data_IF_931249306918
#
_entry.id   IF_931249306918
#
_cell.length_a   1.000
_cell.length_b   1.000
_cell.length_c   1.000
_cell.angle_alpha   90.00
_cell.angle_beta   90.00
_cell.angle_gamma   90.00
#
_symmetry.space_group_name_H-M   'P 1'
#
loop_
_entity.id
_entity.type
_entity.pdbx_description
1 polymer ?
#
# COMPACT_ATOMS: atom_id res chain seq x y z
N UNK A 1 -39.06 -1.61 15.28
CA UNK A 1 -40.05 -1.08 15.59
C UNK A 1 -39.63 0.13 14.96
N UNK A 2 -40.91 0.75 14.23
CA UNK A 2 -41.36 2.04 13.88
C UNK A 2 -41.78 3.13 14.37
N UNK A 3 -41.36 4.38 13.91
CA UNK A 3 -42.51 5.50 14.15
C UNK A 3 -44.17 5.10 13.86
N UNK A 4 -44.84 4.56 13.19
CA UNK A 4 -46.28 4.37 12.92
C UNK A 4 -46.60 3.28 13.77
N UNK A 5 -45.98 1.88 13.73
CA UNK A 5 -46.17 1.11 14.39
C UNK A 5 -46.00 1.30 16.25
N UNK A 6 -45.27 2.60 16.61
CA UNK A 6 -45.27 2.70 17.90
C UNK A 6 -46.74 3.77 18.00
N UNK A 7 -46.82 4.55 17.33
CA UNK A 7 -48.37 5.02 17.04
C UNK A 7 -49.42 4.27 17.29
N UNK A 8 -49.56 3.57 16.51
CA UNK A 8 -50.95 3.22 16.57
C UNK A 8 -50.98 2.29 18.07
N UNK A 9 -49.80 1.86 18.91
CA UNK A 9 -49.73 0.77 20.18
C UNK A 9 -49.98 2.03 21.26
N UNK A 10 -49.52 3.18 20.95
CA UNK A 10 -49.68 4.16 22.11
C UNK A 10 -50.87 5.10 21.74
N UNK A 11 -51.38 5.52 20.37
CA UNK A 11 -52.32 5.99 20.24
C UNK A 11 -52.48 7.73 20.84
N UNK A 12 -51.12 8.40 20.58
CA UNK A 12 -50.82 9.60 20.58
C UNK A 12 -49.31 10.23 19.97
N UNK A 13 -49.48 11.50 19.55
CA UNK A 13 -48.03 12.10 19.01
C UNK A 13 -47.66 11.98 20.35
N UNK A 14 -47.37 12.49 21.57
CA UNK A 14 -46.42 13.27 22.23
C UNK A 14 -45.82 11.54 22.88
N UNK A 15 -46.78 11.17 23.00
CA UNK A 15 -46.08 9.68 23.56
C UNK A 15 -45.17 8.88 22.53
N UNK A 16 -45.70 8.92 21.44
CA UNK A 16 -44.41 8.61 20.60
C UNK A 16 -44.07 9.27 20.14
N UNK A 17 -43.93 10.88 20.72
CA UNK A 17 -42.06 11.81 20.24
C UNK A 17 -41.60 11.33 21.29
N UNK A 18 -42.10 11.43 22.65
CA UNK A 18 -40.91 10.67 24.12
C UNK A 18 -40.05 9.52 23.69
N UNK A 19 -40.75 8.58 23.27
CA UNK A 19 -40.24 7.10 22.98
C UNK A 19 -39.10 7.29 21.91
N UNK A 20 -39.05 8.00 20.91
CA UNK A 20 -38.39 8.10 19.84
C UNK A 20 -37.29 9.69 20.33
N UNK A 21 -37.69 10.30 20.85
CA UNK A 21 -36.53 11.53 21.20
C UNK A 21 -36.87 12.14 19.87
N UNK A 22 -37.91 12.84 19.63
CA UNK A 22 -38.34 13.24 18.77
C UNK A 22 -39.31 14.19 18.57
N UNK A 23 -40.00 15.40 17.66
CA UNK A 23 -41.34 16.41 18.29
C UNK A 23 -42.20 15.40 18.12
N UNK A 24 -43.24 15.65 18.61
CA UNK A 24 -45.05 15.49 18.27
C UNK A 24 -44.84 15.89 16.65
N UNK A 25 -44.60 17.45 15.88
CA UNK A 25 -44.87 17.40 14.78
C UNK A 25 -44.77 16.70 13.95
N UNK A 26 -43.15 16.20 14.02
CA UNK A 26 -42.79 14.86 13.39
C UNK A 26 -43.25 13.68 13.22
N UNK A 27 -44.03 13.38 14.03
CA UNK A 27 -44.68 12.14 14.60
C UNK A 27 -46.22 12.68 14.06
N UNK A 28 -46.81 13.32 13.61
CA UNK A 28 -48.07 13.70 13.33
C UNK A 28 -47.45 14.00 11.47
N UNK A 29 -46.52 14.41 11.28
CA UNK A 29 -46.03 15.33 9.64
C UNK A 29 -45.86 13.13 9.25
N UNK A 30 -45.46 12.44 10.20
CA UNK A 30 -44.81 11.16 9.20
C UNK A 30 -46.62 10.10 9.44
N UNK A 31 -47.66 10.29 10.57
CA UNK A 31 -48.48 9.37 10.61
C UNK A 31 -49.37 10.31 9.41
N UNK A 32 -49.22 11.57 9.16
CA UNK A 32 -50.43 11.98 8.34
C UNK A 32 -50.24 11.94 6.99
N UNK A 33 -48.82 11.43 6.75
CA UNK A 33 -48.02 11.27 5.28
C UNK A 33 -48.77 9.88 5.17
N UNK A 34 -48.16 8.74 5.91
CA UNK A 34 -48.94 7.75 6.00
C UNK A 34 -50.54 6.98 5.47
N UNK A 35 -50.76 7.63 6.62
CA UNK A 35 -52.75 7.87 6.44
C UNK A 35 -52.87 8.19 4.53
N UNK A 36 -52.23 9.28 4.38
CA UNK A 36 -52.60 9.80 2.56
C UNK A 36 -51.51 8.77 1.62
N UNK A 37 -51.43 7.56 2.15
CA UNK A 37 -50.69 6.53 1.15
C UNK A 37 -49.34 7.02 0.75
N UNK A 38 -48.51 8.07 1.21
CA UNK A 38 -47.66 8.44 1.00
C UNK A 38 -46.30 8.24 1.58
N UNK A 39 -44.89 7.12 0.81
CA UNK A 39 -43.90 7.41 1.40
C UNK A 39 -42.99 8.77 1.41
N UNK A 40 -42.29 8.71 2.59
CA UNK A 40 -41.35 10.03 2.25
C UNK A 40 -40.14 9.81 1.02
N UNK A 41 -40.60 11.52 0.57
CA UNK A 41 -39.89 11.49 -0.76
C UNK A 41 -38.87 11.39 -0.27
N UNK A 42 -38.10 10.56 -1.56
CA UNK A 42 -36.76 10.38 -1.65
C UNK A 42 -35.97 11.49 -1.32
N UNK A 43 -35.14 11.79 -0.87
CA UNK A 43 -33.92 12.99 -0.80
C UNK A 43 -32.99 13.17 -2.15
N UNK A 44 -33.97 13.97 -3.08
CA UNK A 44 -33.31 14.23 -4.15
C UNK A 44 -31.90 14.70 -4.07
N UNK A 45 -30.77 14.09 -4.67
CA UNK A 45 -29.41 14.73 -4.37
C UNK A 45 -29.13 15.96 -5.17
N UNK A 46 -29.23 17.06 -4.87
CA UNK A 46 -28.84 17.95 -5.82
C UNK A 46 -27.39 17.59 -6.78
N UNK A 47 -28.24 17.88 -8.13
CA UNK A 47 -27.06 17.68 -8.73
C UNK A 47 -25.79 18.75 -8.19
N UNK A 48 -24.78 17.69 -8.52
CA UNK A 48 -23.28 19.29 -8.06
C UNK A 48 -22.45 19.56 -9.31
N UNK A 49 -22.92 20.78 -8.79
CA UNK A 49 -22.12 21.75 -10.36
C UNK A 49 -21.28 21.38 -10.66
N UNK A 50 -20.44 20.21 -10.34
CA UNK A 50 -18.79 20.31 -11.28
C UNK A 50 -19.22 18.48 -11.53
N UNK A 51 -20.58 18.01 -12.01
CA UNK A 51 -20.58 16.74 -12.12
C UNK A 51 -20.16 16.36 -14.06
N UNK A 52 -20.54 17.39 -14.62
CA UNK A 52 -20.02 17.33 -15.68
C UNK A 52 -18.69 17.46 -16.14
N UNK A 53 -17.79 17.72 -15.01
CA UNK A 53 -16.16 18.00 -14.99
C UNK A 53 -15.71 16.63 -14.23
N UNK A 54 -16.22 16.27 -13.37
CA UNK A 54 -15.88 14.80 -12.72
C UNK A 54 -14.84 13.94 -13.43
N UNK A 55 -14.99 13.59 -14.58
CA UNK A 55 -14.78 12.60 -15.59
C UNK A 55 -13.55 13.17 -16.20
N UNK A 56 -13.51 14.89 -17.04
CA UNK A 56 -12.39 14.87 -17.09
C UNK A 56 -11.60 15.13 -15.98
N UNK A 57 -11.80 15.63 -14.58
CA UNK A 57 -10.50 15.53 -13.32
C UNK A 57 -9.77 14.01 -12.87
N UNK A 58 -10.93 13.09 -13.41
CA UNK A 58 -9.92 11.80 -12.83
C UNK A 58 -9.39 11.26 -13.67
N UNK A 59 -9.29 11.71 -15.44
CA UNK A 59 -8.85 11.35 -16.38
C UNK A 59 -7.02 11.98 -16.10
N UNK A 60 -7.09 13.32 -16.08
CA UNK A 60 -6.43 13.72 -15.72
C UNK A 60 -5.30 13.76 -14.61
N UNK A 61 -5.91 13.33 -13.45
CA UNK A 61 -5.21 13.11 -12.00
C UNK A 61 -4.14 11.52 -12.82
N UNK A 62 -5.15 10.32 -13.15
CA UNK A 62 -4.72 9.16 -13.91
C UNK A 62 -3.60 9.64 -14.21
N UNK A 63 -3.42 10.23 -15.47
CA UNK A 63 -2.57 10.48 -16.75
C UNK A 63 -1.30 11.02 -16.09
N UNK A 64 -1.69 11.80 -14.93
CA UNK A 64 -0.13 12.32 -14.34
C UNK A 64 0.23 12.07 -12.89
N UNK A 65 -0.12 10.76 -12.62
CA UNK A 65 -0.11 9.64 -11.14
C UNK A 65 -0.50 10.85 -9.87
N UNK A 66 -1.66 11.85 -10.10
CA UNK A 66 -1.96 12.19 -9.14
C UNK A 66 -1.03 13.67 -8.67
N UNK A 67 -0.09 14.02 -9.99
CA UNK A 67 0.37 15.64 -9.35
C UNK A 67 0.06 16.59 -9.92
N UNK A 68 -1.08 16.55 -11.23
CA UNK A 68 -1.83 17.74 -11.60
C UNK A 68 -2.05 18.63 -10.59
N UNK A 69 -1.91 19.92 -10.62
CA UNK A 69 -2.26 20.80 -9.64
C UNK A 69 -3.78 21.44 -10.06
N UNK A 70 -4.29 21.54 -9.49
CA UNK A 70 -5.77 22.31 -9.51
C UNK A 70 -5.99 23.50 -10.45
N UNK A 71 -4.46 24.47 -10.24
CA UNK A 71 -5.04 25.69 -10.93
C UNK A 71 -4.22 25.31 -12.39
N UNK A 72 -3.32 24.16 -12.32
CA UNK A 72 -3.09 23.97 -13.99
C UNK A 72 -4.54 22.94 -14.79
N UNK A 73 -5.47 22.45 -14.23
CA UNK A 73 -6.85 22.15 -14.61
C UNK A 73 -7.94 23.05 -14.57
N UNK A 74 -7.88 23.90 -13.84
CA UNK A 74 -9.09 24.76 -13.89
C UNK A 74 -9.50 24.86 -15.33
N UNK A 75 -8.53 25.75 -15.96
CA UNK A 75 -8.54 26.19 -17.65
C UNK A 75 -9.07 25.38 -18.50
N UNK A 76 -8.99 23.96 -19.13
CA UNK A 76 -9.71 22.86 -19.55
C UNK A 76 -11.27 21.85 -18.29
N UNK A 77 -11.13 22.39 -17.67
CA UNK A 77 -12.41 22.87 -16.68
C UNK A 77 -13.84 23.83 -17.20
N UNK A 78 -12.87 24.48 -17.34
CA UNK A 78 -13.56 25.63 -17.56
C UNK A 78 -13.98 25.30 -19.11
N UNK A 79 -13.29 25.17 -19.98
CA UNK A 79 -13.57 25.27 -21.16
C UNK A 79 -14.15 23.99 -21.45
N UNK A 80 -14.51 22.84 -20.24
CA UNK A 80 -15.11 21.80 -20.71
C UNK A 80 -16.76 22.35 -20.00
N UNK A 81 -17.35 23.79 -19.34
CA UNK A 81 -18.46 24.31 -18.83
C UNK A 81 -18.59 23.99 -17.66
N UNK A 82 -17.36 23.67 -16.94
CA UNK A 82 -17.26 24.24 -15.40
C UNK A 82 -17.41 25.57 -14.83
N UNK A 83 -18.69 25.87 -14.63
CA UNK A 83 -19.45 26.86 -14.33
C UNK A 83 -19.10 27.66 -12.92
N UNK A 84 -18.82 26.71 -11.79
CA UNK A 84 -18.22 26.78 -10.16
C UNK A 84 -17.00 27.67 -10.29
N UNK A 85 -17.14 27.97 -8.64
CA UNK A 85 -15.69 28.58 -7.95
C UNK A 85 -14.32 27.58 -8.10
N UNK A 86 -13.17 28.36 -8.15
CA UNK A 86 -12.38 27.84 -8.09
C UNK A 86 -12.36 26.97 -6.21
N UNK A 87 -12.62 28.03 -5.40
CA UNK A 87 -12.59 26.96 -4.20
C UNK A 87 -13.43 25.71 -4.29
N UNK A 88 -14.21 25.56 -5.26
CA UNK A 88 -15.28 24.31 -5.22
C UNK A 88 -14.22 23.33 -6.25
N UNK A 89 -13.91 24.20 -7.38
CA UNK A 89 -12.50 23.12 -8.40
C UNK A 89 -12.07 22.27 -7.39
N UNK A 90 -11.26 23.26 -6.39
CA UNK A 90 -9.82 22.79 -5.53
C UNK A 90 -10.50 21.56 -4.42
N UNK A 91 -11.51 21.96 -4.34
CA UNK A 91 -12.31 20.16 -3.30
C UNK A 91 -12.47 19.54 -4.15
N UNK A 92 -13.42 19.47 -5.34
CA UNK A 92 -13.39 18.24 -6.70
C UNK A 92 -12.04 17.34 -6.28
N UNK A 93 -10.89 18.28 -7.04
CA UNK A 93 -9.66 17.55 -7.47
C UNK A 93 -9.05 17.29 -6.46
N UNK A 94 -9.38 17.92 -5.04
CA UNK A 94 -8.52 17.28 -3.85
C UNK A 94 -8.93 16.03 -3.13
N UNK A 95 -10.78 15.90 -3.55
CA UNK A 95 -11.16 14.28 -3.17
C UNK A 95 -11.07 13.27 -4.41
N UNK A 96 -11.09 13.73 -5.17
CA UNK A 96 -10.08 12.97 -6.72
C UNK A 96 -9.37 12.19 -6.48
N UNK A 97 -7.94 12.83 -6.22
CA UNK A 97 -6.58 12.65 -5.84
C UNK A 97 -6.96 11.70 -4.85
N UNK A 98 -7.56 11.98 -3.59
CA UNK A 98 -7.75 11.04 -2.32
C UNK A 98 -8.43 9.80 -2.24
N UNK A 99 -9.37 9.76 -3.79
CA UNK A 99 -9.96 8.02 -4.29
C UNK A 99 -9.09 7.47 -5.10
N UNK A 100 -8.15 8.29 -5.97
CA UNK A 100 -7.22 8.20 -6.76
C UNK A 100 -6.09 7.17 -6.05
N UNK A 101 -5.48 7.95 -5.18
CA UNK A 101 -4.61 7.01 -4.44
C UNK A 101 -4.77 6.00 -3.40
N UNK A 102 -6.22 6.28 -3.09
CA UNK A 102 -6.70 4.68 -2.54
C UNK A 102 -6.37 3.61 -3.64
N UNK A 103 -6.94 3.57 -4.59
CA UNK A 103 -6.59 2.54 -5.60
C UNK A 103 -5.50 2.59 -6.42
N UNK A 104 -4.40 3.42 -6.33
CA UNK A 104 -3.16 3.62 -7.05
C UNK A 104 -2.20 3.20 -6.24
N UNK A 105 -2.29 2.38 -4.73
CA UNK A 105 -1.66 2.06 -4.17
C UNK A 105 -0.43 1.37 -4.69
N UNK A 106 0.83 1.83 -4.46
CA UNK A 106 1.65 0.47 -4.87
C UNK A 106 1.67 -0.95 -4.50
N UNK A 107 0.77 -1.68 -5.64
CA UNK A 107 0.56 -3.06 -4.79
C UNK A 107 1.63 -4.10 -4.30
N UNK A 108 1.67 -4.20 -3.13
CA UNK A 108 2.46 -5.05 -2.31
C UNK A 108 2.13 -6.15 -2.44
N UNK A 109 3.12 -7.11 -3.75
CA UNK A 109 3.19 -8.03 -4.03
C UNK A 109 3.66 -8.99 -2.73
N UNK A 110 3.24 -9.74 -2.42
CA UNK A 110 3.43 -10.64 -1.11
C UNK A 110 4.70 -11.57 -1.50
N UNK A 111 5.83 -11.51 -1.42
CA UNK A 111 7.33 -11.97 -1.82
C UNK A 111 6.75 -13.86 -1.04
N UNK A 112 6.53 -14.75 -1.52
CA UNK A 112 6.57 -15.96 -1.80
C UNK A 112 8.19 -16.36 -1.52
N UNK A 113 7.80 -17.35 -0.29
CA UNK A 113 9.57 -17.92 0.05
C UNK A 113 9.36 -18.99 0.36
N UNK A 114 10.86 -19.97 -0.36
CA UNK A 114 10.82 -21.09 0.39
C UNK A 114 11.91 -21.23 1.35
N UNK A 115 11.54 -22.27 2.21
CA UNK A 115 12.52 -22.11 3.55
C UNK A 115 14.04 -22.35 2.83
N UNK A 116 14.96 -21.98 3.38
CA UNK A 116 16.21 -21.74 3.36
C UNK A 116 16.94 -20.97 2.07
N UNK A 117 15.54 -20.35 1.46
CA UNK A 117 16.06 -19.35 0.11
C UNK A 117 16.47 -18.51 0.63
N UNK A 118 15.69 -17.73 1.09
CA UNK A 118 16.39 -16.25 1.62
C UNK A 118 16.59 -16.01 2.90
N UNK A 119 17.42 -15.59 3.24
CA UNK A 119 18.17 -14.28 4.55
C UNK A 119 18.15 -13.25 4.25
N UNK A 120 17.35 -12.27 4.85
CA UNK A 120 17.35 -10.94 4.91
C UNK A 120 18.17 -10.20 5.97
N UNK A 121 18.63 -9.53 5.91
CA UNK A 121 19.55 -8.76 6.83
C UNK A 121 19.40 -6.94 6.57
N UNK A 122 19.59 -6.92 8.02
CA UNK A 122 19.31 -5.26 8.34
C UNK A 122 20.28 -4.68 9.71
N UNK A 123 20.49 -3.24 9.38
CA UNK A 123 21.35 -2.82 10.21
C UNK A 123 20.49 -1.76 10.73
N UNK A 124 20.13 -1.67 12.08
CA UNK A 124 19.86 -0.82 13.21
C UNK A 124 20.85 0.27 13.90
N UNK A 125 20.33 1.20 14.28
CA UNK A 125 20.66 1.99 15.44
C UNK A 125 20.14 1.78 16.66
N UNK A 126 20.71 1.87 17.74
CA UNK A 126 20.05 1.78 18.98
C UNK A 126 21.43 2.84 20.13
N UNK A 127 20.96 4.00 20.46
CA UNK A 127 22.05 4.61 21.17
C UNK A 127 23.16 4.83 21.01
N UNK A 128 23.25 4.94 19.52
CA UNK A 128 24.66 4.91 19.11
C UNK A 128 25.34 3.59 19.06
N UNK A 129 24.81 2.37 19.00
CA UNK A 129 25.42 1.27 18.93
C UNK A 129 24.51 0.67 17.56
N UNK A 130 25.48 0.13 17.23
CA UNK A 130 24.55 -0.63 15.59
C UNK A 130 24.29 -2.36 16.06
N UNK A 131 23.18 -2.79 15.82
CA UNK A 131 22.04 -3.70 15.26
C UNK A 131 22.32 -4.42 14.80
N UNK A 132 22.82 -5.64 14.31
CA UNK A 132 22.74 -6.00 13.20
C UNK A 132 21.25 -7.54 13.02
N UNK A 133 20.70 -7.43 12.64
CA UNK A 133 19.42 -8.68 12.44
C UNK A 133 19.85 -9.06 10.82
N UNK A 134 19.61 -10.41 11.15
CA UNK A 134 19.45 -11.45 9.92
C UNK A 134 18.09 -12.22 10.23
N UNK A 135 17.51 -12.35 9.41
CA UNK A 135 15.80 -13.35 9.46
C UNK A 135 15.86 -13.83 8.23
N UNK A 136 15.34 -15.16 8.53
CA UNK A 136 15.17 -16.18 7.34
C UNK A 136 13.67 -15.81 7.36
N UNK A 137 13.26 -15.39 5.68
CA UNK A 137 12.32 -15.19 5.82
C UNK A 137 10.95 -16.00 5.36
N UNK A 138 10.97 -17.24 5.81
CA UNK A 138 10.37 -18.56 5.90
C UNK A 138 9.84 -18.33 6.70
N UNK A 139 10.74 -19.21 7.75
CA UNK A 139 11.00 -19.28 9.04
C UNK A 139 10.39 -18.74 10.34
N UNK A 140 10.91 -17.24 9.83
CA UNK A 140 10.78 -16.05 10.73
C UNK A 140 12.01 -16.51 12.07
N UNK A 141 12.94 -17.19 11.57
CA UNK A 141 14.08 -17.39 12.70
C UNK A 141 14.90 -16.47 12.55
N UNK A 142 15.15 -15.16 13.86
CA UNK A 142 16.14 -14.04 14.09
C UNK A 142 17.20 -14.50 14.34
N UNK A 143 18.51 -13.80 13.93
CA UNK A 143 19.65 -13.84 14.59
C UNK A 143 19.68 -12.14 14.75
N UNK A 144 20.28 -11.49 16.11
CA UNK A 144 20.47 -10.22 16.28
C UNK A 144 22.21 -10.15 16.92
N UNK A 145 22.45 -9.60 16.74
CA UNK A 145 24.09 -8.98 17.54
C UNK A 145 24.36 -7.25 17.12
N UNK A 146 25.00 -6.81 18.46
CA UNK A 146 25.31 -5.43 19.04
C UNK A 146 26.90 -5.08 18.07
N UNK A 147 27.17 -3.99 17.30
CA UNK A 147 28.12 -4.12 16.75
C UNK A 147 28.66 -2.59 16.91
N UNK A 148 30.34 -2.11 17.16
CA UNK A 148 30.38 -0.80 16.46
C UNK A 148 30.15 0.13 15.60
N UNK A 149 30.42 -0.52 14.18
CA UNK A 149 30.56 -0.37 13.52
C UNK A 149 29.62 -1.29 12.09
N UNK A 150 29.01 -0.89 10.95
CA UNK A 150 28.36 -1.50 9.82
C UNK A 150 29.52 -1.90 8.70
N UNK A 151 30.31 -2.20 9.41
CA UNK A 151 31.72 -2.48 8.19
C UNK A 151 31.46 -3.56 7.37
N UNK A 152 32.34 -4.39 6.66
CA UNK A 152 32.66 -5.37 5.96
C UNK A 152 33.01 -6.55 6.63
N UNK A 153 34.17 -6.13 7.24
CA UNK A 153 35.03 -7.56 8.00
C UNK A 153 33.32 -7.54 8.99
N UNK A 154 33.17 -6.80 9.79
CA UNK A 154 32.28 -6.69 10.78
C UNK A 154 30.80 -7.71 10.03
N UNK A 155 29.92 -6.83 9.21
CA UNK A 155 28.86 -7.74 8.85
C UNK A 155 29.22 -9.49 7.95
N UNK A 156 30.14 -9.45 7.90
CA UNK A 156 30.67 -10.81 7.45
C UNK A 156 31.02 -11.87 8.44
N UNK A 157 31.64 -11.51 9.52
CA UNK A 157 32.14 -12.30 11.17
C UNK A 157 30.58 -12.47 11.20
N UNK A 158 29.67 -11.94 11.69
CA UNK A 158 28.34 -11.65 12.03
C UNK A 158 27.18 -12.90 10.95
N UNK A 159 27.58 -12.77 9.41
CA UNK A 159 27.06 -13.72 8.74
C UNK A 159 27.16 -15.26 8.85
N UNK A 160 28.68 -15.30 8.94
CA UNK A 160 29.30 -16.63 8.99
C UNK A 160 29.26 -17.05 10.95
N UNK A 161 28.87 -16.21 11.55
CA UNK A 161 28.53 -16.55 13.11
C UNK A 161 26.58 -17.27 12.60
N UNK A 162 26.01 -16.06 12.32
CA UNK A 162 24.68 -16.43 11.85
C UNK A 162 24.51 -17.66 10.97
N UNK A 163 25.47 -18.10 10.22
CA UNK A 163 25.14 -19.44 9.03
C UNK A 163 25.24 -20.76 9.85
N UNK A 164 26.55 -20.37 10.83
CA UNK A 164 26.78 -21.62 12.21
C UNK A 164 25.50 -21.72 12.82
N UNK A 165 25.17 -20.44 13.55
CA UNK A 165 23.81 -20.46 14.26
C UNK A 165 22.77 -21.12 13.91
N UNK A 166 22.03 -20.96 12.76
CA UNK A 166 21.27 -21.67 11.77
C UNK A 166 21.70 -23.08 11.50
N UNK A 167 22.96 -23.44 11.67
CA UNK A 167 23.11 -24.78 10.78
C UNK A 167 22.70 -24.66 9.55
N UNK A 168 23.17 -23.68 8.80
CA UNK A 168 22.69 -23.52 7.40
C UNK A 168 23.42 -22.68 6.41
N UNK A 169 23.47 -22.67 5.47
CA UNK A 169 23.95 -21.58 4.61
C UNK A 169 22.15 -21.26 3.57
N UNK A 170 21.79 -19.79 3.53
CA UNK A 170 20.38 -20.04 2.60
C UNK A 170 20.77 -19.59 1.24
N UNK A 171 19.95 -19.70 0.48
CA UNK A 171 20.99 -19.61 -1.20
C UNK A 171 21.03 -17.88 -1.44
N UNK A 172 20.26 -17.52 -0.80
CA UNK A 172 20.54 -15.78 -1.21
C UNK A 172 20.49 -15.22 0.15
N UNK A 173 21.24 -13.93 -0.02
CA UNK A 173 21.11 -13.07 1.07
C UNK A 173 20.71 -11.59 0.92
N UNK A 174 19.33 -11.02 1.02
CA UNK A 174 18.92 -9.69 0.98
C UNK A 174 19.16 -8.84 1.72
N UNK A 175 19.81 -7.66 1.41
CA UNK A 175 20.59 -6.40 1.91
C UNK A 175 19.53 -5.67 1.59
N UNK A 176 19.33 -4.63 2.37
CA UNK A 176 18.96 -3.04 1.62
C UNK A 176 20.18 -2.68 1.29
N UNK A 177 20.33 -1.21 0.69
CA UNK A 177 20.82 -0.27 -0.03
C UNK A 177 21.62 0.09 0.57
N UNK A 178 22.54 -0.26 1.69
CA UNK A 178 23.40 0.72 2.69
C UNK A 178 24.62 1.41 1.96
N UNK A 179 24.27 2.30 2.67
CA UNK A 179 25.57 3.63 2.51
C UNK A 179 27.49 3.20 2.12
N UNK A 180 27.41 1.90 2.43
CA UNK A 180 28.34 1.34 1.97
C UNK A 180 28.32 0.42 0.64
N UNK A 181 27.16 0.51 0.02
CA UNK A 181 27.19 -0.22 -1.09
C UNK A 181 27.60 0.12 -2.19
N UNK A 182 28.71 1.10 -2.21
CA UNK A 182 29.44 1.54 -3.65
C UNK A 182 30.77 0.61 -3.98
N UNK A 183 30.37 -0.13 -4.68
CA UNK A 183 30.60 -1.10 -5.74
C UNK A 183 31.71 -2.34 -5.74
N UNK A 184 33.10 -2.43 -4.35
CA UNK A 184 33.61 -2.94 -4.17
C UNK A 184 33.22 -4.10 -3.37
N UNK A 185 32.22 -4.51 -2.99
CA UNK A 185 32.06 -5.95 -1.86
C UNK A 185 31.77 -7.03 -2.32
N UNK A 186 30.94 -7.67 -3.03
CA UNK A 186 30.54 -8.52 -3.80
C UNK A 186 31.68 -9.55 -4.66
N UNK A 187 32.61 -8.72 -5.13
CA UNK A 187 33.20 -8.89 -6.85
C UNK A 187 34.56 -10.04 -6.14
N UNK A 188 34.77 -9.92 -4.90
CA UNK A 188 36.71 -10.25 -4.51
C UNK A 188 36.00 -11.50 -3.33
N UNK A 189 34.67 -12.08 -2.46
CA UNK A 189 35.03 -12.72 -1.62
C UNK A 189 34.62 -14.30 -1.68
N UNK A 190 34.16 -14.63 -2.87
CA UNK A 190 32.66 -15.31 -3.40
C UNK A 190 33.67 -16.55 -4.67
N UNK A 191 34.54 -16.41 -4.86
CA UNK A 191 35.48 -16.58 -5.81
C UNK A 191 36.51 -17.91 -5.49
N UNK A 192 36.86 -17.78 -3.47
CA UNK A 192 38.20 -18.64 -3.47
C UNK A 192 37.02 -20.19 -2.89
N UNK A 193 35.92 -20.11 -2.36
CA UNK A 193 35.25 -21.94 -2.32
C UNK A 193 34.75 -22.14 -3.44
N UNK A 194 34.88 -23.25 -3.50
CA UNK A 194 34.72 -24.12 -4.76
C UNK A 194 35.29 -24.79 -5.92
N UNK A 195 36.69 -25.61 -5.29
CA UNK A 195 37.29 -26.17 -6.00
C UNK A 195 37.13 -27.46 -5.52
N UNK A 196 35.89 -28.11 -5.54
CA UNK A 196 35.65 -29.41 -5.17
C UNK A 196 36.19 -30.11 -6.25
N UNK A 197 36.74 -30.99 -6.33
CA UNK A 197 37.41 -32.24 -7.63
C UNK A 197 36.18 -33.38 -7.57
N UNK A 198 35.84 -33.05 -9.00
CA UNK A 198 34.66 -34.08 -9.12
C UNK A 198 36.10 -34.82 -10.55
N UNK A 199 35.76 -36.38 -10.37
CA UNK A 199 36.64 -37.31 -11.58
C UNK A 199 36.37 -37.25 -12.24
N UNK A 200 37.20 -37.24 -13.69
CA UNK A 200 37.48 -37.86 -15.04
C UNK A 200 36.16 -38.26 -15.15
N UNK A 201 35.65 -38.03 -16.42
CA UNK A 201 35.00 -38.75 -17.11
C UNK A 201 35.75 -38.01 -18.94
N UNK A 202 36.43 -39.24 -19.43
CA UNK A 202 37.28 -38.70 -21.02
C UNK A 202 36.07 -38.48 -21.96
N UNK A 203 36.84 -37.46 -23.19
CA UNK A 203 36.13 -37.85 -24.68
C UNK A 203 34.80 -37.01 -24.62
N UNK A 204 34.73 -35.86 -25.50
CA UNK A 204 35.01 -36.40 -27.14
C UNK A 204 35.65 -34.53 -27.20
N UNK A 205 36.34 -34.31 -28.06
CA UNK A 205 36.64 -33.20 -29.14
C UNK A 205 35.38 -33.29 -30.20
N UNK A 206 34.82 -31.85 -29.72
CA UNK A 206 35.04 -31.19 -31.24
C UNK A 206 35.18 -29.81 -31.35
N UNK A 207 36.06 -29.23 -32.14
CA UNK A 207 36.26 -27.88 -32.26
C UNK A 207 35.60 -27.39 -33.67
N UNK A 208 34.51 -26.43 -33.81
CA UNK A 208 34.51 -25.82 -35.00
C UNK A 208 34.58 -24.02 -34.55
N UNK A 209 35.40 -23.34 -35.15
CA UNK A 209 34.83 -21.98 -34.94
C UNK A 209 34.01 -21.09 -36.14
N UNK A 210 33.68 -20.04 -35.93
CA UNK A 210 33.27 -19.44 -36.87
C UNK A 210 31.99 -19.10 -36.70
N UNK A 211 31.46 -18.03 -36.75
CA UNK A 211 32.03 -16.58 -37.28
C UNK A 211 30.69 -15.41 -37.17
N UNK A 212 31.26 -14.30 -36.95
CA UNK A 212 30.15 -12.79 -36.90
C UNK A 212 29.60 -13.07 -38.02
N UNK A 213 28.12 -11.77 -37.69
CA UNK A 213 27.42 -10.88 -38.37
C UNK A 213 26.83 -10.29 -37.43
#
# INVERSE_FOLDING_TARGET
MDIISTYQQVGSYRGTAAIWGTTPKTVKRVITRAEAGGTAAPRVRRVRNYESVAGLVAAKIASTRGRISAKRLLPAARAAGFSGSARNFRRLVAAAKVAWRREDHRGRRPAVWAPGEYLVIDWGNLGGVKVFCAVLAWSRVRFVRFAADEQATTTMGMLAECFETIGGVPTKVLADRMGASRAAWWRTSWSSAGSASSPRMRGVRTCSCTCRS
#
